data_IF_241656651544
#
_entry.id   IF_241656651544
#
_cell.length_a   1.000
_cell.length_b   1.000
_cell.length_c   1.000
_cell.angle_alpha   90.00
_cell.angle_beta   90.00
_cell.angle_gamma   90.00
#
_symmetry.space_group_name_H-M   'P 1'
#
loop_
_entity.id
_entity.type
_entity.pdbx_description
1 polymer ?
#
# COMPACT_ATOMS: atom_id res chain seq x y z
N UNK A 1 -6.39 -7.25 -10.92
CA UNK A 1 -6.44 -6.90 -12.15
C UNK A 1 -5.55 -7.81 -13.20
N UNK A 2 -6.66 -9.47 -13.29
CA UNK A 2 -6.18 -10.82 -14.26
C UNK A 2 -5.54 -10.00 -15.61
N UNK A 3 -4.78 -10.18 -16.15
CA UNK A 3 -4.49 -10.45 -17.77
C UNK A 3 -6.07 -11.58 -18.22
N UNK A 4 -6.60 -10.82 -19.24
CA UNK A 4 -7.68 -11.25 -20.22
C UNK A 4 -7.10 -12.66 -20.98
N UNK A 5 -7.38 -13.87 -21.15
CA UNK A 5 -6.94 -14.78 -22.38
C UNK A 5 -6.33 -14.22 -23.58
N UNK A 6 -5.63 -14.77 -24.51
CA UNK A 6 -5.44 -14.53 -25.44
C UNK A 6 -5.92 -14.15 -26.70
N UNK A 7 -6.84 -13.30 -27.11
CA UNK A 7 -7.77 -13.12 -27.86
C UNK A 7 -8.98 -12.55 -27.46
N UNK A 8 -9.35 -12.22 -26.02
CA UNK A 8 -11.05 -12.17 -25.63
C UNK A 8 -10.23 -10.73 -24.85
N UNK A 9 -10.62 -10.05 -25.56
CA UNK A 9 -10.92 -8.98 -25.00
C UNK A 9 -11.19 -7.14 -26.35
N UNK A 10 -11.73 -6.28 -26.17
CA UNK A 10 -12.22 -5.41 -27.15
C UNK A 10 -10.68 -4.75 -27.58
N UNK A 11 -10.41 -5.20 -29.01
CA UNK A 11 -9.21 -4.26 -29.64
C UNK A 11 -8.97 -3.00 -29.16
N UNK A 12 -8.07 -3.23 -28.17
CA UNK A 12 -7.61 -1.86 -27.47
C UNK A 12 -6.55 -1.54 -28.65
N UNK A 13 -6.11 -0.09 -29.27
CA UNK A 13 -5.12 -0.10 -29.72
C UNK A 13 -3.67 1.05 -28.75
N UNK A 14 -2.24 0.17 -28.79
CA UNK A 14 -1.08 0.30 -27.95
C UNK A 14 -1.30 1.78 -28.01
N UNK A 15 -1.33 2.96 -28.67
CA UNK A 15 -1.23 4.38 -28.27
C UNK A 15 -2.69 4.30 -27.46
N UNK A 16 -3.43 4.16 -27.22
CA UNK A 16 -4.71 4.37 -26.15
C UNK A 16 -4.27 3.30 -25.04
N UNK A 17 -3.97 2.30 -24.98
CA UNK A 17 -3.23 1.38 -23.60
C UNK A 17 -2.18 2.15 -23.06
N UNK A 18 -1.35 2.95 -23.63
CA UNK A 18 0.05 3.38 -23.48
C UNK A 18 -0.33 4.87 -22.66
N UNK A 19 -1.44 5.60 -22.97
CA UNK A 19 -2.28 6.89 -22.34
C UNK A 19 -2.69 6.33 -21.60
N UNK A 20 -3.77 5.12 -21.72
CA UNK A 20 -4.64 5.02 -20.40
C UNK A 20 -3.40 4.68 -19.16
N UNK A 21 -2.50 4.12 -19.36
CA UNK A 21 -1.63 3.62 -18.39
C UNK A 21 -0.45 4.94 -17.59
N UNK A 22 -0.10 6.57 -18.68
CA UNK A 22 -0.08 7.19 -18.40
C UNK A 22 -0.73 7.50 -17.82
N UNK A 23 -1.73 7.77 -17.78
CA UNK A 23 -2.75 8.70 -17.00
C UNK A 23 -2.95 7.75 -15.57
N UNK A 24 -2.99 6.38 -15.63
CA UNK A 24 -2.61 5.97 -14.48
C UNK A 24 -1.78 6.06 -13.39
N UNK A 25 -0.29 5.88 -13.93
CA UNK A 25 0.77 6.31 -13.24
C UNK A 25 0.39 7.62 -12.86
N UNK A 26 -0.02 8.84 -13.35
CA UNK A 26 -0.30 10.29 -12.64
C UNK A 26 -1.19 10.23 -12.01
N UNK A 27 -2.38 9.47 -11.74
CA UNK A 27 -2.89 9.44 -10.72
C UNK A 27 -3.00 9.00 -9.13
N UNK A 28 -1.83 7.74 -9.58
CA UNK A 28 -0.64 7.61 -8.30
C UNK A 28 -0.09 8.17 -7.74
N UNK A 29 0.53 8.80 -8.46
CA UNK A 29 1.54 10.06 -8.06
C UNK A 29 0.76 11.00 -7.50
N UNK A 30 -0.54 11.52 -7.93
CA UNK A 30 -1.41 12.76 -7.43
C UNK A 30 -1.65 11.96 -6.22
N UNK A 31 -2.28 10.78 -5.85
CA UNK A 31 -2.76 10.54 -4.30
C UNK A 31 -1.36 10.17 -3.45
N UNK A 32 -0.27 10.01 -4.14
CA UNK A 32 1.14 10.47 -2.96
C UNK A 32 0.95 9.22 -2.33
N UNK A 33 2.14 9.11 -1.19
CA UNK A 33 2.29 8.75 -0.34
C UNK A 33 4.00 7.50 -0.86
N UNK A 34 4.38 6.58 0.12
CA UNK A 34 5.72 6.12 0.07
C UNK A 34 5.68 4.94 -0.87
N UNK A 35 3.87 4.41 -0.85
CA UNK A 35 3.63 3.04 -1.25
C UNK A 35 2.26 3.26 -2.57
N UNK A 36 2.28 2.58 -3.12
CA UNK A 36 1.15 3.01 -4.16
C UNK A 36 0.22 1.90 -3.89
N UNK A 37 -1.49 2.38 -4.65
CA UNK A 37 -2.58 2.07 -3.79
C UNK A 37 -2.58 0.03 -4.10
N UNK A 38 -1.44 -0.61 -5.05
CA UNK A 38 -1.94 -1.78 -5.10
C UNK A 38 -1.16 -2.72 -3.86
N UNK A 39 0.17 -2.23 -3.28
CA UNK A 39 1.19 -2.53 -2.32
C UNK A 39 0.68 -2.18 -1.04
N UNK A 40 0.14 -1.65 -0.93
CA UNK A 40 -0.14 -0.94 0.37
C UNK A 40 -0.09 -2.04 1.55
N UNK A 41 -1.09 -3.09 1.36
CA UNK A 41 -0.91 -4.13 2.09
C UNK A 41 0.13 -4.72 2.19
N UNK A 42 1.01 -5.41 1.00
CA UNK A 42 2.54 -6.27 1.77
C UNK A 42 3.53 -5.28 2.10
N UNK A 43 3.22 -3.60 2.02
CA UNK A 43 4.16 -2.76 3.14
C UNK A 43 3.68 -3.16 4.50
N UNK A 44 2.24 -2.84 4.45
CA UNK A 44 1.74 -3.32 6.20
C UNK A 44 2.46 -4.31 6.59
N UNK A 45 2.16 -5.46 6.12
CA UNK A 45 2.42 -6.87 6.45
C UNK A 45 3.72 -6.87 6.76
N UNK A 46 4.57 -6.69 6.06
CA UNK A 46 6.24 -6.12 6.66
C UNK A 46 6.63 -5.57 7.39
N UNK A 47 5.61 -4.63 7.61
CA UNK A 47 5.82 -3.59 9.25
C UNK A 47 5.07 -4.65 10.53
N UNK A 48 4.62 -5.05 10.22
CA UNK A 48 3.56 -6.32 11.11
C UNK A 48 5.38 -7.60 11.60
N UNK A 49 5.41 -8.11 10.79
CA UNK A 49 6.40 -8.40 10.61
C UNK A 49 7.54 -8.16 11.05
N UNK A 50 8.01 -7.17 11.23
CA UNK A 50 9.58 -6.29 11.56
C UNK A 50 9.97 -6.43 12.93
N UNK A 51 10.76 -6.20 13.44
CA UNK A 51 11.16 -6.50 15.28
C UNK A 51 10.24 -5.45 15.75
N UNK A 52 10.87 -5.68 16.85
CA UNK A 52 9.69 -4.96 18.29
C UNK A 52 10.22 -3.40 18.41
N UNK A 53 9.85 -2.65 17.00
CA UNK A 53 10.22 -1.18 17.28
C UNK A 53 9.27 -0.64 16.37
N UNK A 54 8.70 0.80 16.49
CA UNK A 54 7.91 1.48 15.98
C UNK A 54 8.75 2.02 14.46
N UNK A 55 7.33 1.52 13.48
CA UNK A 55 7.56 1.59 12.19
C UNK A 55 6.34 2.50 11.84
N UNK A 56 6.99 3.71 10.78
CA UNK A 56 6.27 4.30 10.33
C UNK A 56 6.08 4.46 8.95
N UNK A 57 4.82 4.62 8.32
CA UNK A 57 5.04 4.52 6.99
C UNK A 57 3.81 5.55 6.22
N UNK A 58 4.02 6.75 5.27
CA UNK A 58 3.03 7.63 4.52
C UNK A 58 2.03 6.93 3.32
N UNK A 59 1.44 6.67 3.86
CA UNK A 59 0.20 6.16 2.52
C UNK A 59 -0.51 7.36 1.95
N UNK A 60 -1.31 6.90 0.50
CA UNK A 60 -1.87 7.75 0.38
C UNK A 60 -3.24 7.29 0.84
N UNK A 61 -4.57 7.68 0.10
CA UNK A 61 -6.09 7.07 0.85
C UNK A 61 -5.73 5.60 0.72
N UNK A 62 -6.75 4.98 2.10
CA UNK A 62 -6.40 3.60 1.86
C UNK A 62 -7.54 3.19 1.04
N UNK A 63 -7.06 1.90 0.49
CA UNK A 63 -8.12 1.08 -0.47
C UNK A 63 -8.92 0.24 -0.02
N UNK A 64 -10.52 0.19 -0.06
CA UNK A 64 -10.89 -0.80 0.82
C UNK A 64 -10.44 -2.41 0.79
N UNK A 65 -9.37 -3.24 0.50
CA UNK A 65 -8.97 -4.28 0.23
C UNK A 65 -7.91 -3.67 1.49
N UNK A 66 -7.04 -2.85 1.48
CA UNK A 66 -6.28 -2.49 2.55
C UNK A 66 -6.51 -2.33 3.87
N UNK A 67 -8.22 -1.70 3.76
CA UNK A 67 -9.11 -1.59 5.26
C UNK A 67 -9.11 -3.08 5.60
N UNK A 68 -9.56 -4.18 4.49
CA UNK A 68 -10.11 -6.04 5.37
C UNK A 68 -9.12 -5.85 5.65
N UNK A 69 -7.92 -6.10 5.00
CA UNK A 69 -6.74 -6.57 5.18
C UNK A 69 -6.17 -6.19 6.73
N UNK A 70 -6.38 -4.61 6.59
CA UNK A 70 -5.90 -4.43 8.47
C UNK A 70 -7.17 -4.61 9.76
N UNK A 71 -7.91 -5.57 9.40
CA UNK A 71 -8.70 -6.07 10.34
C UNK A 71 -8.28 -7.73 10.39
N UNK A 72 -7.88 -8.28 9.25
CA UNK A 72 -7.20 -9.22 9.40
C UNK A 72 -5.33 -9.60 9.70
N UNK A 73 -5.07 -8.39 10.07
CA UNK A 73 -3.56 -8.47 10.65
C UNK A 73 -4.23 -7.80 11.95
N UNK A 74 -5.11 -7.48 12.77
CA UNK A 74 -5.03 -7.14 14.17
C UNK A 74 -6.25 -8.50 14.60
N UNK A 75 -6.58 -9.48 14.16
CA UNK A 75 -6.99 -10.42 14.41
C UNK A 75 -6.27 -11.89 14.12
N UNK A 76 -5.32 -12.08 13.18
CA UNK A 76 -3.81 -13.01 13.16
C UNK A 76 -3.06 -12.52 14.76
N UNK A 77 -2.05 -11.34 13.70
CA UNK A 77 -1.29 -10.85 14.95
C UNK A 77 -1.40 -9.86 16.22
N UNK A 78 -2.74 -9.56 16.21
CA UNK A 78 -3.05 -8.75 17.70
C UNK A 78 -2.29 -7.42 17.43
N UNK A 79 -1.75 -6.73 16.37
CA UNK A 79 -1.52 -5.75 16.25
C UNK A 79 -1.99 -4.84 15.72
N UNK A 80 -2.41 -3.61 16.26
CA UNK A 80 -3.46 -2.46 15.73
C UNK A 80 -2.56 -1.13 15.27
N UNK A 81 -2.73 -0.80 14.18
CA UNK A 81 -2.09 0.23 13.66
C UNK A 81 -2.61 1.46 13.83
N UNK A 82 -1.73 2.73 14.22
CA UNK A 82 -2.46 4.45 15.04
C UNK A 82 -2.59 4.91 13.06
N UNK A 83 -3.85 5.38 12.64
CA UNK A 83 -3.96 5.55 11.98
C UNK A 83 -4.07 7.70 12.41
N UNK A 84 -3.15 8.41 11.49
CA UNK A 84 -3.29 9.74 11.58
C UNK A 84 -2.97 10.41 10.17
N UNK A 85 -4.57 10.82 9.95
CA UNK A 85 -4.47 11.75 8.73
C UNK A 85 -3.98 12.87 8.75
N UNK A 86 -2.63 13.07 8.00
CA UNK A 86 -2.08 14.42 7.49
C UNK A 86 -2.76 15.50 7.00
N UNK A 87 -3.42 16.54 7.32
CA UNK A 87 -4.20 18.03 7.15
C UNK A 87 -2.74 18.23 5.69
N UNK A 88 -3.08 18.49 5.02
CA UNK A 88 -2.23 19.62 3.45
C UNK A 88 -1.68 20.44 4.56
N UNK A 89 -0.46 20.86 4.84
CA UNK A 89 0.00 22.01 5.08
C UNK A 89 0.43 22.79 3.95
N UNK A 90 0.61 23.83 3.90
CA UNK A 90 0.42 25.36 3.13
C UNK A 90 1.85 24.81 2.31
N UNK A 91 3.21 23.95 2.75
CA UNK A 91 4.12 23.52 1.59
C UNK A 91 3.81 22.58 0.96
N UNK A 92 2.84 21.67 1.55
CA UNK A 92 2.78 20.45 0.73
C UNK A 92 1.69 20.38 -0.79
N UNK A 93 2.79 21.04 -1.88
CA UNK A 93 1.81 21.35 -3.13
C UNK A 93 1.38 20.21 -3.77
N UNK A 94 -0.07 20.22 -3.84
CA UNK A 94 -1.45 19.67 -4.62
C UNK A 94 -0.91 18.31 -4.61
N UNK A 95 -1.45 17.49 -3.29
CA UNK A 95 -1.48 15.62 -3.82
C UNK A 95 -2.76 15.68 -3.06
N UNK A 96 -3.36 14.44 -3.36
CA UNK A 96 -4.75 13.44 -2.45
C UNK A 96 -4.04 13.69 -0.42
N UNK A 97 -4.85 13.18 0.03
CA UNK A 97 -4.94 13.19 1.25
C UNK A 97 -4.26 11.97 1.53
N UNK A 98 -3.21 12.76 2.52
CA UNK A 98 -2.55 11.34 2.77
C UNK A 98 -2.27 10.69 4.36
N UNK A 99 -2.37 9.90 4.80
CA UNK A 99 -2.22 8.97 5.72
C UNK A 99 -1.20 8.46 6.41
N UNK A 100 -0.70 8.92 8.07
CA UNK A 100 0.54 8.40 7.98
C UNK A 100 -0.17 7.01 9.51
N UNK A 101 0.36 6.07 8.65
CA UNK A 101 0.04 4.70 9.53
C UNK A 101 1.56 4.17 10.26
N UNK A 102 1.15 3.95 11.55
CA UNK A 102 1.93 3.81 12.69
C UNK A 102 1.99 2.23 13.51
N UNK A 103 2.72 1.27 13.53
CA UNK A 103 2.81 -0.15 14.04
C UNK A 103 4.17 -0.30 14.88
N UNK A 104 4.11 -1.05 15.70
CA UNK A 104 5.60 -2.20 16.60
C UNK A 104 5.01 -3.52 15.80
N UNK A 105 5.86 -3.77 15.51
CA UNK A 105 6.24 -4.97 14.88
C UNK A 105 6.08 -6.52 15.84
N UNK A 106 5.53 -7.55 15.20
CA UNK A 106 5.50 -8.32 16.51
C UNK A 106 7.17 -9.34 16.80
N UNK A 107 8.25 -8.76 16.16
CA UNK A 107 9.10 -9.30 16.23
C UNK A 107 9.87 -10.81 15.59
N UNK A 108 8.92 -11.11 14.28
CA UNK A 108 9.12 -12.36 13.64
C UNK A 108 10.26 -12.46 13.37
N UNK A 109 11.11 -14.27 13.25
CA UNK A 109 12.30 -14.42 13.15
C UNK A 109 11.80 -15.66 11.96
N UNK A 110 12.66 -15.90 10.70
CA UNK A 110 12.04 -16.44 10.14
C UNK A 110 12.56 -18.60 10.73
N UNK A 111 12.05 -19.05 11.36
CA UNK A 111 12.21 -20.31 12.00
C UNK A 111 12.83 -21.27 10.82
N UNK A 112 12.44 -21.37 9.49
CA UNK A 112 13.21 -22.14 8.78
C UNK A 112 14.56 -21.76 8.28
N UNK A 113 15.14 -20.47 8.90
CA UNK A 113 16.30 -20.26 8.98
C UNK A 113 17.58 -21.01 9.81
N UNK A 114 18.26 -21.92 8.98
CA UNK A 114 19.08 -22.76 10.30
C UNK A 114 20.27 -21.63 10.56
N UNK A 115 20.35 -21.21 11.79
CA UNK A 115 21.95 -20.57 12.27
C UNK A 115 22.84 -21.36 12.69
N UNK A 116 24.05 -21.56 12.19
CA UNK A 116 25.02 -21.73 12.14
C UNK A 116 26.31 -21.19 12.76
#
# INVERSE_FOLDING_TARGET
>A
MSSTPQGQGDPVLPEDLGRNCAKQLLEEIHRGGSVDSSNQSLALLFMTLGQQDVSKVLLGPLSPYTIEFLRHIRDFFQIMFKIEVQTPSEDERKGGDKVLMTCVGVGYSNINKTLK
#
